data_IF_502485306676
#
_entry.id   IF_502485306676
#
_cell.length_a   1.000
_cell.length_b   1.000
_cell.length_c   1.000
_cell.angle_alpha   90.00
_cell.angle_beta   90.00
_cell.angle_gamma   90.00
#
_symmetry.space_group_name_H-M   'P 1'
#
loop_
_entity.id
_entity.type
_entity.pdbx_description
1 polymer ?
#
# COMPACT_ATOMS: atom_id res chain seq x y z
N UNK A 1 -1.92 -8.72 -14.94
CA UNK A 1 -2.93 -9.44 -13.91
C UNK A 1 -1.56 -8.78 -12.79
N UNK A 2 -1.71 -7.36 -11.39
CA UNK A 2 -0.56 -6.83 -11.13
C UNK A 2 -0.93 -7.71 -9.79
N UNK A 3 0.36 -8.53 -9.37
CA UNK A 3 -0.08 -9.68 -7.97
C UNK A 3 0.30 -8.52 -6.94
N UNK A 4 -0.64 -8.40 -5.60
CA UNK A 4 -0.73 -7.27 -4.56
C UNK A 4 0.81 -7.54 -3.56
N UNK A 5 1.70 -8.73 -3.86
CA UNK A 5 2.77 -8.35 -2.99
C UNK A 5 4.15 -7.76 -4.32
N UNK A 6 3.46 -7.56 -5.29
CA UNK A 6 4.41 -6.44 -6.41
C UNK A 6 3.59 -5.42 -5.88
N UNK A 7 2.28 -5.03 -5.56
CA UNK A 7 2.12 -3.28 -5.04
C UNK A 7 2.67 -3.32 -4.08
N UNK A 8 3.01 -4.08 -3.10
CA UNK A 8 3.76 -4.06 -1.84
C UNK A 8 4.82 -3.64 -1.92
N UNK A 9 5.54 -4.53 -2.46
CA UNK A 9 7.08 -4.19 -3.03
C UNK A 9 7.56 -3.26 -3.72
N UNK A 10 6.72 -2.83 -4.57
CA UNK A 10 6.56 -1.42 -5.43
C UNK A 10 6.64 0.09 -4.33
N UNK A 11 5.36 -0.04 -3.66
CA UNK A 11 5.45 1.23 -2.34
C UNK A 11 6.47 1.42 -1.70
N UNK A 12 7.15 -0.15 -0.91
CA UNK A 12 8.67 -0.35 -0.02
C UNK A 12 9.32 0.38 -0.70
N UNK A 13 9.89 -0.08 -1.91
CA UNK A 13 10.75 0.50 -3.29
C UNK A 13 10.72 2.17 -3.10
N UNK A 14 9.78 2.87 -3.59
CA UNK A 14 9.62 3.99 -3.61
C UNK A 14 9.69 4.59 -2.13
N UNK A 15 9.42 4.21 -1.01
CA UNK A 15 9.21 4.97 0.35
C UNK A 15 10.83 4.91 0.50
N UNK A 16 11.63 4.10 0.05
CA UNK A 16 12.81 4.15 0.44
C UNK A 16 13.75 4.57 -0.43
N UNK A 17 13.19 5.49 -1.79
CA UNK A 17 13.73 6.09 -2.59
C UNK A 17 14.82 7.37 -2.03
N UNK A 18 16.12 7.74 -1.88
CA UNK A 18 16.88 8.36 -1.49
C UNK A 18 17.11 10.12 -2.67
N UNK A 19 16.56 9.46 -4.03
CA UNK A 19 16.96 10.34 -4.76
C UNK A 19 15.48 11.18 -4.99
N UNK A 20 14.29 10.74 -4.96
CA UNK A 20 13.40 10.20 -5.30
C UNK A 20 12.17 10.33 -4.33
N UNK A 21 12.10 10.76 -3.40
CA UNK A 21 11.71 10.61 -1.92
C UNK A 21 9.93 10.73 -2.36
N UNK A 22 9.57 10.15 -2.08
CA UNK A 22 7.15 10.50 -1.93
C UNK A 22 6.79 11.87 -1.40
N UNK A 23 6.38 12.57 -1.96
CA UNK A 23 5.62 14.06 -0.68
C UNK A 23 4.91 13.34 0.22
N UNK A 24 4.51 14.16 0.52
CA UNK A 24 4.31 14.06 1.67
C UNK A 24 2.29 13.39 1.52
N UNK A 25 1.59 13.48 0.48
CA UNK A 25 -0.07 13.28 -0.19
C UNK A 25 0.53 11.90 -0.71
N UNK A 26 1.88 11.85 -1.31
CA UNK A 26 1.86 10.21 -2.04
C UNK A 26 2.08 9.59 -0.33
N UNK A 27 3.20 9.88 0.71
CA UNK A 27 3.28 8.83 1.51
C UNK A 27 1.73 8.40 2.30
N UNK A 28 0.82 9.38 2.64
CA UNK A 28 -0.22 9.56 3.10
C UNK A 28 -1.06 8.34 2.45
N UNK A 29 -1.39 8.55 0.86
CA UNK A 29 -2.03 7.45 -0.46
C UNK A 29 -1.42 5.49 -0.02
N UNK A 30 0.13 5.92 0.35
CA UNK A 30 1.22 4.55 0.42
C UNK A 30 0.66 4.02 1.74
N UNK A 31 0.40 4.58 2.57
CA UNK A 31 -0.11 4.51 3.91
C UNK A 31 -1.45 3.50 3.94
N UNK A 32 -2.22 4.47 3.40
CA UNK A 32 -3.62 4.06 3.08
C UNK A 32 -3.58 2.58 2.31
N UNK A 33 -2.90 2.41 1.43
CA UNK A 33 -2.89 1.12 0.37
C UNK A 33 -2.40 -0.30 1.75
N UNK A 34 -0.70 0.22 1.86
CA UNK A 34 -0.72 -0.60 2.81
C UNK A 34 -1.58 -1.34 4.28
N UNK A 35 -2.12 -0.14 4.80
CA UNK A 35 -2.94 -0.49 5.52
C UNK A 35 -4.41 -1.08 5.51
N UNK A 36 -4.67 -0.99 4.12
CA UNK A 36 -5.85 -1.68 3.40
C UNK A 36 -5.46 -3.42 3.20
N UNK A 37 -4.23 -3.39 2.80
CA UNK A 37 -3.88 -4.42 2.24
C UNK A 37 -3.28 -5.46 3.30
N UNK A 38 -2.79 -4.59 4.71
CA UNK A 38 -2.77 -5.65 5.81
C UNK A 38 -3.33 -5.88 6.93
N UNK A 39 -4.31 -4.81 6.92
CA UNK A 39 -5.76 -5.06 7.46
C UNK A 39 -6.68 -5.92 6.37
N UNK A 40 -6.54 -6.41 5.30
CA UNK A 40 -6.70 -7.13 4.50
C UNK A 40 -8.29 -7.14 3.76
N UNK A 41 -9.11 -6.86 4.77
CA UNK A 41 -10.10 -8.19 5.16
C UNK A 41 -10.68 -7.45 5.89
N UNK A 42 -10.82 -6.37 6.49
CA UNK A 42 -12.11 -5.82 7.33
C UNK A 42 -13.42 -5.79 7.09
N UNK A 43 -13.46 -5.34 5.78
CA UNK A 43 -14.80 -5.73 4.86
C UNK A 43 -14.73 -6.18 3.73
N UNK A 44 -14.31 -7.78 3.79
CA UNK A 44 -15.26 -8.69 3.34
C UNK A 44 -16.11 -9.36 3.83
N UNK A 45 -17.48 -8.48 3.86
CA UNK A 45 -18.32 -8.57 4.79
C UNK A 45 -18.47 -9.87 4.86
N UNK A 46 -18.69 -10.53 5.84
CA UNK A 46 -19.36 -11.59 6.80
C UNK A 46 -20.17 -11.25 6.94
N UNK A 47 -21.47 -11.20 6.52
CA UNK A 47 -22.74 -11.14 6.65
C UNK A 47 -23.42 -12.64 6.16
N UNK A 48 -23.60 -13.12 7.45
CA UNK A 48 -25.02 -14.52 6.86
C UNK A 48 -25.83 -13.90 5.68
#
# INVERSE_FOLDING_TARGET
MTNIGDVIRQIETVQCDPVYPPTPEQQEIFNRILHTVYNGAVEFGGSR
#
